data_IF_963210077588
#
_entry.id   IF_963210077588
#
_cell.length_a   1.000
_cell.length_b   1.000
_cell.length_c   1.000
_cell.angle_alpha   90.00
_cell.angle_beta   90.00
_cell.angle_gamma   90.00
#
_symmetry.space_group_name_H-M   'P 1'
#
loop_
_entity.id
_entity.type
_entity.pdbx_description
1 polymer ?
#
# COMPACT_ATOMS: atom_id res chain seq x y z
N UNK A 1 24.23 -28.83 31.04
CA UNK A 1 23.15 -28.94 30.63
C UNK A 1 23.06 -28.45 29.31
N UNK A 2 23.18 -29.02 28.65
CA UNK A 2 23.01 -28.10 27.13
C UNK A 2 21.69 -28.03 26.61
N UNK A 3 20.90 -26.65 26.63
CA UNK A 3 19.40 -26.61 26.66
C UNK A 3 19.53 -26.42 24.76
N UNK A 4 19.48 -27.24 24.35
CA UNK A 4 19.31 -27.26 22.69
C UNK A 4 18.02 -27.54 22.08
N UNK A 5 17.72 -25.88 21.52
CA UNK A 5 16.82 -25.16 20.82
C UNK A 5 15.75 -25.75 19.96
N UNK A 6 14.91 -26.11 19.86
CA UNK A 6 14.61 -26.65 18.39
C UNK A 6 14.93 -26.27 17.35
N UNK A 7 14.66 -26.91 16.25
CA UNK A 7 15.42 -26.36 14.73
C UNK A 7 14.71 -25.29 14.26
N UNK A 8 15.31 -24.50 13.53
CA UNK A 8 14.75 -23.43 12.83
C UNK A 8 13.80 -24.01 11.74
N UNK A 9 12.70 -23.55 11.20
CA UNK A 9 11.90 -23.63 10.13
C UNK A 9 13.02 -23.40 9.41
N UNK A 10 12.29 -24.31 7.99
CA UNK A 10 12.96 -23.83 6.85
C UNK A 10 11.77 -23.09 6.25
N UNK A 11 12.74 -22.21 4.97
CA UNK A 11 11.60 -21.72 4.41
C UNK A 11 10.36 -22.45 3.63
N UNK A 12 11.36 -23.96 3.37
CA UNK A 12 10.18 -24.90 2.76
C UNK A 12 8.92 -25.09 3.62
N UNK A 13 9.03 -25.23 4.84
CA UNK A 13 8.03 -25.93 5.85
C UNK A 13 7.13 -24.94 5.95
N UNK A 14 6.92 -23.52 5.54
CA UNK A 14 6.02 -22.75 5.57
C UNK A 14 5.36 -22.65 4.28
N UNK A 15 4.16 -22.68 4.62
CA UNK A 15 3.31 -22.32 3.56
C UNK A 15 2.37 -21.31 3.85
N UNK A 16 1.12 -20.92 2.51
CA UNK A 16 0.59 -19.56 2.59
C UNK A 16 1.47 -18.53 2.24
N UNK A 17 2.77 -18.23 1.88
CA UNK A 17 3.38 -17.26 1.41
C UNK A 17 3.34 -17.11 0.28
N UNK A 18 4.06 -15.38 0.36
CA UNK A 18 4.11 -14.61 -1.09
C UNK A 18 5.21 -15.00 -1.68
N UNK A 19 4.93 -15.73 -3.16
CA UNK A 19 5.70 -16.22 -4.17
C UNK A 19 7.12 -15.53 -4.11
N UNK A 20 6.96 -14.38 -4.29
CA UNK A 20 8.00 -13.41 -4.36
C UNK A 20 8.74 -12.84 -3.10
N UNK A 21 8.29 -13.47 -2.50
CA UNK A 21 8.33 -12.93 -1.07
C UNK A 21 10.82 -12.05 -1.08
N UNK A 22 10.44 -11.28 -0.54
CA UNK A 22 12.05 -10.47 -0.33
C UNK A 22 12.73 -11.40 0.17
N UNK A 23 14.27 -11.80 -0.15
CA UNK A 23 14.89 -12.34 0.88
C UNK A 23 15.49 -11.62 2.13
N UNK A 24 15.92 -12.00 3.82
CA UNK A 24 16.04 -11.45 4.77
C UNK A 24 17.46 -11.47 5.07
N UNK A 25 17.59 -11.00 6.27
CA UNK A 25 19.06 -11.19 7.49
C UNK A 25 19.77 -9.84 6.91
N UNK A 26 20.74 -9.60 7.97
CA UNK A 26 21.70 -8.47 7.44
C UNK A 26 22.13 -8.74 6.52
N UNK A 27 22.98 -9.52 5.81
CA UNK A 27 23.81 -9.38 4.40
C UNK A 27 23.15 -8.96 3.01
N UNK A 28 21.75 -9.47 3.23
CA UNK A 28 21.00 -8.74 2.19
C UNK A 28 20.53 -7.69 2.33
N UNK A 29 20.24 -6.97 3.62
CA UNK A 29 20.13 -5.64 4.06
C UNK A 29 21.04 -4.47 4.07
N UNK A 30 22.36 -4.90 3.74
CA UNK A 30 23.50 -4.01 3.45
C UNK A 30 24.11 -4.24 1.54
N UNK A 31 23.64 -5.69 1.41
CA UNK A 31 23.57 -5.10 -0.25
C UNK A 31 22.61 -4.26 -0.79
N UNK A 32 21.30 -4.62 -0.19
CA UNK A 32 20.19 -3.49 -0.76
C UNK A 32 20.64 -2.28 -0.30
N UNK A 33 21.19 -1.71 0.48
CA UNK A 33 21.59 -0.14 0.88
C UNK A 33 22.94 0.15 -0.06
N UNK A 34 23.76 -0.85 -0.23
CA UNK A 34 24.71 -0.33 -1.15
C UNK A 34 24.17 -0.21 -2.31
N UNK A 35 23.40 -0.81 -2.91
CA UNK A 35 22.86 -0.74 -4.61
C UNK A 35 22.30 0.53 -4.20
N UNK A 36 21.16 0.30 -3.79
CA UNK A 36 19.92 1.95 -3.61
C UNK A 36 21.20 3.21 -3.47
N UNK A 37 22.03 3.04 -2.51
CA UNK A 37 22.86 4.47 -2.56
C UNK A 37 23.97 4.73 -3.85
N UNK A 38 24.34 3.41 -4.47
CA UNK A 38 24.93 3.60 -5.92
C UNK A 38 23.96 4.78 -7.24
N UNK A 39 22.46 4.51 -7.21
CA UNK A 39 21.87 4.50 -8.79
C UNK A 39 20.31 4.90 -8.23
N UNK A 40 20.14 5.01 -6.84
CA UNK A 40 18.37 5.42 -6.09
C UNK A 40 18.10 6.36 -5.37
N UNK A 41 19.14 6.77 -4.44
CA UNK A 41 19.22 7.53 -3.35
C UNK A 41 19.10 9.07 -4.24
N UNK A 42 20.12 9.22 -4.74
CA UNK A 42 19.69 11.18 -5.65
C UNK A 42 18.64 11.34 -6.29
N UNK A 43 17.56 10.54 -6.75
CA UNK A 43 16.85 10.25 -7.79
C UNK A 43 15.03 10.68 -6.91
N UNK A 44 15.59 9.81 -5.61
CA UNK A 44 14.46 9.43 -4.85
C UNK A 44 13.08 11.23 -4.94
N UNK A 45 13.66 11.95 -4.54
CA UNK A 45 12.52 12.78 -4.46
C UNK A 45 11.83 12.77 -5.67
N UNK A 46 12.13 12.82 -7.01
CA UNK A 46 11.64 12.51 -8.34
C UNK A 46 10.67 11.46 -8.03
N UNK A 47 11.37 10.47 -7.89
CA UNK A 47 11.05 8.92 -8.58
C UNK A 47 10.11 7.97 -7.49
N UNK A 48 9.81 8.65 -6.06
CA UNK A 48 9.17 8.04 -5.37
C UNK A 48 7.89 7.89 -5.23
N UNK A 49 6.84 8.54 -6.11
CA UNK A 49 5.88 7.94 -6.54
C UNK A 49 5.77 7.44 -7.91
N UNK A 50 6.51 7.21 -8.70
CA UNK A 50 6.76 6.36 -10.37
C UNK A 50 6.33 4.64 -9.35
N UNK A 51 5.31 4.54 -9.89
CA UNK A 51 4.78 2.86 -10.09
C UNK A 51 5.33 2.09 -10.62
N UNK A 52 5.61 2.40 -11.78
CA UNK A 52 6.06 1.44 -12.91
C UNK A 52 7.71 1.40 -12.34
N UNK A 53 8.46 2.45 -12.57
CA UNK A 53 10.04 2.47 -12.06
C UNK A 53 9.78 2.21 -11.12
N UNK A 54 9.02 2.14 -9.77
CA UNK A 54 9.81 0.78 -9.01
C UNK A 54 11.02 1.52 -8.21
N UNK A 55 11.30 2.80 -8.17
CA UNK A 55 12.20 3.19 -7.93
C UNK A 55 12.93 3.54 -6.14
N UNK A 56 12.02 2.95 -5.42
CA UNK A 56 12.44 2.85 -4.02
C UNK A 56 13.37 1.95 -3.66
N UNK A 57 13.71 2.42 -2.12
CA UNK A 57 14.62 1.50 -1.52
C UNK A 57 14.32 -0.12 -1.29
N UNK A 58 13.55 -0.26 -0.66
CA UNK A 58 12.73 -1.59 -0.76
C UNK A 58 13.20 -2.43 0.53
N UNK A 59 13.75 -1.16 1.42
CA UNK A 59 14.38 -1.36 2.86
C UNK A 59 13.20 -2.13 3.97
N UNK A 60 11.89 -1.79 3.73
CA UNK A 60 10.94 -1.20 5.09
C UNK A 60 10.97 -2.59 5.96
N UNK A 61 11.58 -4.20 5.18
CA UNK A 61 11.04 -5.23 6.32
C UNK A 61 12.37 -5.45 7.00
N UNK A 62 13.44 -4.96 6.07
CA UNK A 62 14.74 -4.86 7.47
C UNK A 62 14.66 -3.71 8.13
N UNK A 63 14.24 -3.14 7.79
CA UNK A 63 14.18 -1.66 8.94
C UNK A 63 12.96 -2.22 9.98
N UNK A 64 12.14 -3.07 9.32
CA UNK A 64 11.26 -4.04 11.02
C UNK A 64 11.47 -4.64 11.35
N UNK A 65 12.54 -6.05 10.53
CA UNK A 65 13.44 -7.09 11.55
C UNK A 65 14.26 -6.53 11.83
N UNK A 66 14.96 -5.50 12.36
CA UNK A 66 16.05 -4.65 12.64
C UNK A 66 17.82 -4.85 12.21
N UNK A 67 17.46 -5.82 10.53
CA UNK A 67 18.51 -6.20 10.09
C UNK A 67 19.30 -4.79 9.43
N UNK A 68 18.83 -4.06 9.58
CA UNK A 68 19.35 -2.30 9.86
C UNK A 68 18.96 -1.64 10.96
N UNK A 69 20.24 -0.45 10.77
CA UNK A 69 19.88 0.60 11.80
C UNK A 69 19.34 1.50 11.14
N UNK A 70 18.07 1.88 11.16
CA UNK A 70 17.76 3.22 10.71
C UNK A 70 18.48 4.99 11.12
N UNK A 71 19.38 4.79 12.43
CA UNK A 71 20.09 6.07 12.43
C UNK A 71 21.27 6.09 11.59
N UNK A 72 21.52 4.60 11.44
CA UNK A 72 22.71 4.69 10.35
C UNK A 72 22.45 5.19 8.79
N UNK A 73 21.19 4.84 8.65
CA UNK A 73 20.74 5.36 7.05
C UNK A 73 20.66 6.71 7.09
N UNK A 74 19.97 7.59 8.34
CA UNK A 74 20.28 8.66 8.32
C UNK A 74 21.60 9.52 8.21
N UNK A 75 22.37 9.09 8.92
CA UNK A 75 23.52 9.38 9.02
C UNK A 75 24.19 9.60 7.87
N UNK A 76 24.15 8.14 7.23
CA UNK A 76 24.96 7.83 5.70
C UNK A 76 24.11 9.00 4.54
N UNK A 77 22.16 8.89 4.65
CA UNK A 77 22.02 9.49 3.47
C UNK A 77 22.58 11.36 3.97
N UNK A 78 22.70 12.01 5.19
CA UNK A 78 22.81 13.11 5.80
C UNK A 78 24.09 13.34 5.03
N UNK A 79 25.48 12.26 4.76
CA UNK A 79 26.60 12.64 4.92
C UNK A 79 26.33 12.61 2.89
N UNK A 80 25.73 12.04 2.47
CA UNK A 80 25.54 11.72 0.90
C UNK A 80 25.05 13.13 0.32
N UNK A 81 24.01 14.00 1.31
CA UNK A 81 23.35 15.18 1.18
C UNK A 81 22.52 15.15 -0.34
N UNK A 82 21.90 16.29 -0.49
CA UNK A 82 21.46 16.21 -1.63
C UNK A 82 19.18 16.57 -1.47
N UNK A 83 18.78 16.45 -2.28
CA UNK A 83 17.41 16.35 -2.46
C UNK A 83 16.66 15.35 -2.53
N UNK A 84 16.80 14.11 -3.22
CA UNK A 84 16.71 12.65 -2.38
C UNK A 84 17.11 12.78 -0.87
N UNK A 85 18.18 12.71 -0.90
CA UNK A 85 18.47 12.51 1.03
C UNK A 85 17.87 12.66 2.08
N UNK A 86 17.70 14.19 1.85
CA UNK A 86 16.38 14.91 2.42
C UNK A 86 14.99 14.10 2.21
N UNK A 87 14.59 13.68 1.05
CA UNK A 87 13.32 13.19 0.76
C UNK A 87 13.60 11.72 1.89
N UNK A 88 14.56 11.04 1.75
CA UNK A 88 14.82 9.68 2.45
C UNK A 88 14.41 9.91 3.80
N UNK A 89 15.25 10.65 4.13
CA UNK A 89 15.16 11.21 5.95
C UNK A 89 14.26 11.56 6.06
N UNK A 90 13.44 11.98 5.85
CA UNK A 90 12.22 12.44 5.78
C UNK A 90 11.05 11.24 5.88
N UNK A 91 10.80 10.22 5.03
CA UNK A 91 10.49 8.75 5.23
C UNK A 91 10.74 8.67 6.52
N UNK A 92 12.22 8.57 6.86
CA UNK A 92 12.50 7.51 8.28
C UNK A 92 11.85 8.32 9.61
N UNK A 93 11.80 9.96 9.34
CA UNK A 93 11.29 10.56 10.72
C UNK A 93 9.71 9.87 10.32
N UNK A 94 8.71 10.05 9.38
CA UNK A 94 7.77 9.13 9.18
C UNK A 94 7.15 7.97 10.28
N UNK A 95 8.47 7.19 9.96
CA UNK A 95 8.51 5.55 10.66
C UNK A 95 8.56 5.99 12.34
N UNK A 96 8.98 6.96 12.46
CA UNK A 96 9.63 7.50 14.03
C UNK A 96 8.53 8.22 14.67
N UNK A 97 7.73 8.85 13.88
CA UNK A 97 6.55 9.76 14.13
C UNK A 97 5.63 8.97 14.26
N UNK A 98 5.17 7.95 13.74
CA UNK A 98 4.18 7.06 13.73
C UNK A 98 4.45 5.74 14.92
N UNK A 99 5.52 5.69 15.30
CA UNK A 99 5.99 4.75 16.89
C UNK A 99 5.67 5.53 17.80
N UNK A 100 6.25 7.00 17.87
CA UNK A 100 5.95 7.60 18.95
C UNK A 100 4.36 8.39 19.06
N UNK A 101 3.80 8.26 18.46
CA UNK A 101 2.07 8.26 18.40
C UNK A 101 1.62 7.12 19.02
N UNK A 102 1.59 5.81 18.74
CA UNK A 102 1.11 4.68 18.91
C UNK A 102 1.72 4.78 20.73
N UNK A 103 3.10 4.81 20.73
CA UNK A 103 3.95 4.45 22.49
C UNK A 103 3.14 5.92 23.16
N UNK A 104 2.74 6.68 22.90
CA UNK A 104 1.69 7.78 23.49
C UNK A 104 0.19 7.75 23.32
N UNK A 105 -0.49 6.92 22.49
CA UNK A 105 -1.76 6.40 22.46
C UNK A 105 -2.01 5.03 21.64
N UNK A 106 -1.65 4.36 22.56
CA UNK A 106 -1.68 2.78 22.50
C UNK A 106 -3.05 2.05 21.98
N UNK A 107 -4.13 3.01 22.02
CA UNK A 107 -5.32 2.70 21.79
C UNK A 107 -5.12 3.08 20.32
N UNK A 108 -4.82 3.61 19.51
CA UNK A 108 -4.78 3.92 18.22
C UNK A 108 -4.36 2.88 17.00
N UNK A 109 -4.10 1.46 18.18
CA UNK A 109 -3.59 0.00 17.49
C UNK A 109 -5.18 -0.39 16.74
N UNK A 110 -6.04 0.31 17.53
CA UNK A 110 -7.34 -0.60 17.37
C UNK A 110 -8.43 0.05 17.12
N UNK A 111 -8.45 1.46 17.94
CA UNK A 111 -9.13 2.45 17.97
C UNK A 111 -9.64 3.49 17.45
N UNK A 112 -10.42 4.25 16.65
CA UNK A 112 -10.10 5.72 15.60
C UNK A 112 -9.10 6.50 16.62
N UNK A 113 -8.07 6.97 16.43
CA UNK A 113 -7.10 8.14 16.86
C UNK A 113 -8.20 9.34 17.29
N UNK A 114 -8.88 9.61 16.01
CA UNK A 114 -9.79 10.86 15.99
C UNK A 114 -11.22 9.89 15.35
N UNK A 115 -11.78 9.66 16.36
CA UNK A 115 -13.13 9.25 16.17
C UNK A 115 -14.39 10.69 15.38
N UNK A 116 -14.68 9.93 14.42
CA UNK A 116 -15.44 11.28 13.57
C UNK A 116 -16.85 10.79 13.35
N UNK A 117 -16.76 9.60 14.44
CA UNK A 117 -18.97 8.97 14.41
C UNK A 117 -18.60 8.59 12.99
N UNK A 118 -17.66 7.73 12.62
CA UNK A 118 -17.40 7.15 10.96
C UNK A 118 -18.88 6.09 10.94
N UNK A 119 -19.77 5.92 10.62
CA UNK A 119 -20.96 4.93 10.37
C UNK A 119 -20.25 4.01 9.43
N UNK A 120 -19.34 3.21 9.75
CA UNK A 120 -18.71 2.28 8.56
C UNK A 120 -19.63 1.08 7.89
N UNK A 121 -19.74 1.17 6.87
CA UNK A 121 -20.75 0.21 6.29
C UNK A 121 -19.96 -1.24 6.89
N UNK A 122 -21.85 -2.06 7.38
CA UNK A 122 -21.48 -3.06 8.17
C UNK A 122 -20.64 -4.48 7.17
N UNK A 123 -19.66 -5.09 7.63
CA UNK A 123 -18.69 -5.87 6.48
C UNK A 123 -19.47 -7.09 6.08
N UNK A 124 -20.94 -7.62 6.94
CA UNK A 124 -22.16 -8.53 6.08
C UNK A 124 -22.11 -7.73 4.96
N UNK A 125 -22.83 -6.24 4.55
CA UNK A 125 -23.02 -5.91 3.75
C UNK A 125 -22.29 -5.62 2.59
N UNK A 126 -21.21 -4.93 3.02
CA UNK A 126 -20.05 -5.02 2.20
C UNK A 126 -18.74 -6.31 1.70
N UNK A 127 -19.50 -7.56 1.75
CA UNK A 127 -18.99 -8.71 1.72
C UNK A 127 -18.19 -9.25 0.60
N UNK A 128 -19.28 -8.69 -0.38
CA UNK A 128 -18.70 -9.31 -2.04
C UNK A 128 -17.47 -7.95 -2.48
N UNK A 129 -17.21 -6.64 -2.01
CA UNK A 129 -16.55 -5.41 -2.42
C UNK A 129 -15.45 -5.53 -1.53
N UNK A 130 -15.40 -6.67 -0.22
CA UNK A 130 -14.13 -6.42 0.59
C UNK A 130 -13.42 -8.05 -0.61
N UNK A 131 -14.29 -9.15 -0.73
CA UNK A 131 -13.52 -9.94 -1.46
C UNK A 131 -13.40 -9.43 -2.67
N UNK A 132 -13.88 -9.18 -3.39
CA UNK A 132 -13.39 -8.07 -4.61
C UNK A 132 -11.89 -7.50 -4.71
N UNK A 133 -11.78 -6.29 -3.42
CA UNK A 133 -10.63 -5.67 -3.14
C UNK A 133 -9.34 -6.77 -2.97
N UNK A 134 -9.26 -7.79 -1.97
CA UNK A 134 -8.85 -8.60 -1.53
C UNK A 134 -8.36 -9.38 -2.62
N UNK A 135 -8.94 -9.54 -3.92
CA UNK A 135 -8.48 -10.65 -4.53
C UNK A 135 -7.86 -9.68 -5.89
N UNK A 136 -8.35 -8.19 -6.33
CA UNK A 136 -7.69 -7.56 -6.86
C UNK A 136 -8.08 -7.72 -7.92
N UNK A 137 -9.92 -7.71 -8.53
CA UNK A 137 -10.74 -7.65 -9.19
C UNK A 137 -12.24 -6.88 -8.84
N UNK A 138 -11.59 -5.66 -8.62
CA UNK A 138 -12.59 -4.33 -8.00
C UNK A 138 -12.62 -4.14 -9.53
N UNK A 139 -12.28 -3.83 -10.99
CA UNK A 139 -12.59 -3.53 -12.07
C UNK A 139 -11.82 -2.26 -12.11
N UNK A 140 -11.36 -1.50 -11.07
CA UNK A 140 -9.67 -0.26 -11.20
C UNK A 140 -8.50 -1.04 -10.99
N UNK A 141 -8.19 -0.79 -12.64
CA UNK A 141 -6.76 -1.75 -12.81
C UNK A 141 -5.84 -1.11 -11.77
N UNK A 142 -5.24 0.03 -11.56
CA UNK A 142 -4.40 0.07 -10.80
C UNK A 142 -4.41 -0.30 -8.87
N UNK A 143 -5.92 -0.39 -8.39
CA UNK A 143 -6.17 -1.32 -7.04
C UNK A 143 -6.16 -2.60 -7.83
N UNK A 144 -6.44 -3.33 -8.33
CA UNK A 144 -6.30 -4.42 -8.66
C UNK A 144 -4.62 -4.98 -8.86
N UNK A 145 -4.10 -4.21 -9.70
CA UNK A 145 -2.57 -4.39 -9.67
C UNK A 145 -2.07 -4.28 -8.22
N UNK A 146 -2.08 -3.62 -7.72
CA UNK A 146 -1.86 -3.16 -6.43
C UNK A 146 -1.77 -4.41 -5.15
N UNK A 147 -3.07 -5.13 -5.18
CA UNK A 147 -3.71 -6.17 -4.74
C UNK A 147 -2.82 -6.99 -4.71
N UNK A 148 -2.80 -7.93 -6.30
CA UNK A 148 -1.97 -8.68 -6.56
C UNK A 148 -0.51 -8.74 -6.56
N UNK A 149 0.17 -7.27 -6.56
CA UNK A 149 1.30 -7.20 -6.34
C UNK A 149 1.63 -7.80 -5.20
N UNK A 150 0.96 -6.80 -3.62
CA UNK A 150 0.72 -7.84 -2.52
C UNK A 150 0.90 -9.01 -2.23
N UNK A 151 -0.29 -9.78 -2.99
CA UNK A 151 -0.36 -10.95 -2.59
C UNK A 151 1.04 -11.72 -3.41
N UNK A 152 1.72 -11.31 -4.75
CA UNK A 152 2.88 -11.80 -5.35
C UNK A 152 3.67 -11.59 -4.15
N UNK A 153 4.50 -10.42 -4.16
CA UNK A 153 5.42 -10.13 -3.26
C UNK A 153 5.64 -10.42 -1.63
N UNK A 154 4.46 -10.19 -1.17
CA UNK A 154 4.27 -9.70 0.41
C UNK A 154 4.94 -8.35 0.96
N UNK A 155 4.46 -7.12 -0.39
CA UNK A 155 5.21 -6.21 -0.38
C UNK A 155 4.54 -5.74 -1.81
N UNK A 156 3.91 -3.93 -1.13
CA UNK A 156 3.52 -3.09 -2.13
C UNK A 156 3.66 -1.89 -2.01
N UNK A 157 4.23 -0.97 -3.23
CA UNK A 157 4.92 0.13 -2.96
C UNK A 157 3.76 1.32 -2.25
N UNK A 158 4.90 2.25 -1.68
CA UNK A 158 3.57 3.15 -1.11
C UNK A 158 2.35 3.96 -1.56
N UNK A 159 3.11 4.48 -2.76
CA UNK A 159 2.40 4.97 -3.31
C UNK A 159 0.47 4.19 -4.04
N UNK A 160 1.24 2.84 -3.97
CA UNK A 160 -0.34 1.57 -4.44
C UNK A 160 -0.85 1.71 -2.85
N UNK A 161 -0.46 1.22 -1.58
CA UNK A 161 -0.90 1.23 -0.41
C UNK A 161 -1.86 2.37 -0.19
N UNK A 162 -1.59 3.77 -0.29
CA UNK A 162 -2.56 5.24 -0.03
C UNK A 162 -3.57 4.81 -1.34
N UNK A 163 -3.75 4.22 -2.68
CA UNK A 163 -4.92 4.26 -3.40
C UNK A 163 -5.81 3.14 -3.00
N UNK A 164 -5.30 2.20 -2.80
CA UNK A 164 -6.00 0.65 -2.34
C UNK A 164 -6.84 0.92 -0.80
N UNK A 165 -5.74 1.77 0.11
CA UNK A 165 -6.71 2.50 1.26
C UNK A 165 -7.58 3.20 1.14
N UNK A 166 -7.79 4.15 0.06
CA UNK A 166 -8.13 5.31 0.25
C UNK A 166 -9.85 4.60 -0.96
N UNK A 167 -9.39 3.55 -1.49
CA UNK A 167 -10.28 2.67 -2.03
C UNK A 167 -11.65 1.91 -1.31
N UNK A 168 -10.75 1.39 0.02
CA UNK A 168 -11.25 0.41 0.50
C UNK A 168 -11.80 1.77 1.96
N UNK A 169 -11.30 2.31 1.85
CA UNK A 169 -11.97 3.44 3.31
C UNK A 169 -12.64 4.58 2.69
N UNK A 170 -13.04 4.78 1.81
CA UNK A 170 -13.48 6.23 0.90
C UNK A 170 -14.14 6.00 -0.20
N UNK A 171 -14.22 4.95 -1.26
CA UNK A 171 -15.01 4.47 -2.46
C UNK A 171 -16.01 3.23 -1.82
N UNK A 172 -15.69 2.51 -1.04
CA UNK A 172 -16.14 0.96 -0.78
C UNK A 172 -17.16 1.59 0.62
N UNK A 173 -16.14 2.79 1.46
CA UNK A 173 -16.53 2.97 2.69
C UNK A 173 -16.47 1.92 3.59
N UNK A 174 -15.67 1.00 3.80
CA UNK A 174 -14.99 -0.07 4.44
C UNK A 174 -14.79 0.17 5.81
N UNK A 175 -14.48 -0.52 7.13
CA UNK A 175 -14.00 0.52 8.21
C UNK A 175 -12.31 -0.15 7.64
N UNK A 176 -11.72 0.77 8.19
CA UNK A 176 -10.03 0.49 7.84
C UNK A 176 -9.36 -0.66 8.43
N UNK A 177 -10.10 -0.99 9.77
CA UNK A 177 -9.37 -2.40 10.51
C UNK A 177 -9.46 -3.46 9.25
N UNK A 178 -10.51 -3.74 8.78
CA UNK A 178 -10.31 -4.99 7.38
C UNK A 178 -9.32 -4.70 6.21
N UNK A 179 -8.90 -3.74 5.85
CA UNK A 179 -8.38 -3.08 5.24
C UNK A 179 -6.34 -3.13 5.90
N UNK A 180 -6.22 -3.06 6.87
CA UNK A 180 -5.15 -3.20 8.62
C UNK A 180 -4.94 -4.56 8.54
N UNK A 181 -5.91 -4.97 8.92
CA UNK A 181 -5.89 -6.97 9.11
C UNK A 181 -5.12 -7.62 7.75
N UNK A 182 -5.74 -7.69 6.88
CA UNK A 182 -4.84 -8.23 5.45
C UNK A 182 -4.13 -7.58 5.03
N UNK A 183 -3.29 -6.21 5.46
CA UNK A 183 -1.97 -5.64 5.20
C UNK A 183 -1.04 -6.22 5.56
N UNK A 184 -1.40 -6.73 7.13
CA UNK A 184 -1.02 -7.24 7.92
C UNK A 184 -0.46 -9.04 7.95
N UNK A 185 -1.45 -9.52 7.05
CA UNK A 185 -1.48 -11.13 6.95
C UNK A 185 -0.44 -10.93 5.19
N UNK A 186 -0.04 -10.21 4.52
CA UNK A 186 0.28 -10.36 3.86
C UNK A 186 1.85 -9.85 3.38
N UNK A 187 1.87 -8.12 4.16
CA UNK A 187 3.36 -8.05 4.17
C UNK A 187 4.37 -8.27 4.98
N UNK A 188 5.21 -8.33 4.27
CA UNK A 188 6.75 -8.89 5.05
C UNK A 188 7.41 -7.56 6.06
N UNK A 189 6.59 -6.37 5.60
CA UNK A 189 6.72 -5.31 6.20
C UNK A 189 5.81 -4.47 7.32
N UNK A 190 5.06 -5.62 7.72
CA UNK A 190 3.91 -5.15 8.54
C UNK A 190 4.39 -5.09 9.92
N UNK A 191 4.34 -3.82 10.63
CA UNK A 191 4.47 -2.92 11.47
C UNK A 191 3.31 -2.61 11.83
N UNK A 192 2.65 -2.58 13.15
CA UNK A 192 1.62 -2.23 14.14
C UNK A 192 1.55 -0.39 13.75
N UNK A 193 2.61 0.33 14.05
CA UNK A 193 2.29 1.23 14.46
C UNK A 193 2.38 1.47 12.95
N UNK A 194 3.14 1.73 12.31
CA UNK A 194 3.00 2.24 10.74
C UNK A 194 1.87 2.08 10.06
N UNK A 195 1.58 0.82 9.60
CA UNK A 195 0.44 0.24 9.06
C UNK A 195 -1.03 0.92 9.85
N UNK A 196 -1.13 0.63 11.25
CA UNK A 196 -2.41 1.26 12.05
C UNK A 196 -2.85 2.79 11.39
N UNK A 197 -1.42 3.54 11.54
CA UNK A 197 -1.69 5.17 11.45
C UNK A 197 -1.97 5.31 9.99
N UNK A 198 -1.27 4.89 8.88
CA UNK A 198 -1.54 5.23 7.64
C UNK A 198 -2.70 4.76 7.00
N UNK A 199 -3.06 3.51 7.69
CA UNK A 199 -4.99 3.25 7.67
C UNK A 199 -5.71 4.47 7.73
N UNK A 200 -5.52 4.96 9.38
CA UNK A 200 -6.46 5.60 9.61
C UNK A 200 -5.98 7.54 9.19
N UNK A 201 -4.91 7.34 8.58
CA UNK A 201 -3.94 8.87 8.11
C UNK A 201 -4.94 8.86 6.84
N UNK A 202 -5.67 7.63 5.96
CA UNK A 202 -6.22 7.78 4.96
C UNK A 202 -7.59 7.61 4.90
N UNK A 203 -8.05 6.42 6.24
CA UNK A 203 -9.44 6.77 6.95
C UNK A 203 -10.01 7.89 6.54
N UNK A 204 -9.11 9.07 7.31
CA UNK A 204 -9.45 10.89 7.75
C UNK A 204 -9.87 10.18 9.39
N UNK A 205 -9.21 9.27 10.01
CA UNK A 205 -9.65 8.83 11.73
C UNK A 205 -8.27 9.41 12.19
N UNK A 206 -7.48 9.71 11.56
CA UNK A 206 -6.31 9.65 12.02
C UNK A 206 -5.04 10.90 12.27
N UNK A 207 -4.55 11.29 12.61
CA UNK A 207 -3.74 12.74 12.64
C UNK A 207 -3.49 13.20 11.01
N UNK A 208 -4.38 13.69 10.32
CA UNK A 208 -4.48 14.04 8.60
C UNK A 208 -4.97 15.36 9.32
N UNK A 209 -4.55 16.11 7.83
CA UNK A 209 -5.24 17.09 8.12
C UNK A 209 -6.41 17.81 7.15
N UNK A 210 -6.57 16.81 6.16
CA UNK A 210 -7.57 16.73 5.01
C UNK A 210 -8.65 15.27 4.59
N UNK A 211 -9.06 15.25 6.07
CA UNK A 211 -10.01 13.82 6.31
C UNK A 211 -10.97 13.75 4.84
N UNK A 212 -11.83 14.40 4.78
CA UNK A 212 -12.78 14.30 3.74
C UNK A 212 -12.31 13.77 2.37
N UNK A 213 -10.92 14.26 2.16
CA UNK A 213 -10.12 13.88 0.57
C UNK A 213 -10.17 12.40 -0.01
N UNK A 214 -10.98 12.17 -0.80
CA UNK A 214 -11.12 10.99 -1.98
C UNK A 214 -10.07 11.31 -2.37
N UNK A 215 -9.77 9.97 -3.25
CA UNK A 215 -8.93 9.87 -4.45
C UNK A 215 -9.32 9.10 -5.24
N UNK A 216 -9.55 9.83 -6.28
CA UNK A 216 -10.20 8.76 -8.03
C UNK A 216 -8.83 8.14 -8.53
N UNK A 217 -9.42 7.01 -8.45
CA UNK A 217 -8.35 6.20 -8.59
C UNK A 217 -7.86 5.73 -9.96
N UNK A 218 -8.84 6.66 -11.30
CA UNK A 218 -8.41 6.80 -12.98
C UNK A 218 -7.35 7.80 -12.46
N UNK A 219 -7.58 9.01 -12.10
CA UNK A 219 -7.01 10.25 -12.11
C UNK A 219 -5.80 10.29 -11.73
N UNK A 220 -5.32 9.02 -10.05
CA UNK A 220 -4.39 8.49 -9.51
C UNK A 220 -3.43 7.43 -10.30
N UNK A 221 -4.01 6.70 -11.12
CA UNK A 221 -3.44 5.57 -12.13
C UNK A 221 -2.55 6.59 -13.31
N UNK A 222 -3.71 7.19 -13.98
CA UNK A 222 -2.89 8.08 -14.97
C UNK A 222 -2.23 9.05 -14.44
N UNK A 223 -1.32 9.13 -13.15
CA UNK A 223 -0.81 10.25 -12.60
C UNK A 223 0.73 9.35 -12.24
N UNK A 224 0.36 8.03 -11.91
CA UNK A 224 1.87 7.90 -10.91
C UNK A 224 2.48 5.89 -12.00
N UNK A 225 1.50 6.08 -12.80
CA UNK A 225 1.49 4.57 -13.77
C UNK A 225 1.09 5.34 -15.48
N UNK A 226 1.39 6.36 -15.86
CA UNK A 226 1.10 7.17 -17.25
C UNK A 226 1.23 6.27 -18.54
N UNK A 227 1.61 5.25 -18.37
CA UNK A 227 1.41 4.23 -19.93
C UNK A 227 1.08 3.10 -19.30
N UNK A 228 0.36 3.06 -17.64
CA UNK A 228 -0.19 1.54 -17.52
C UNK A 228 0.92 0.66 -17.62
N UNK A 229 2.17 0.82 -17.66
CA UNK A 229 2.99 -0.41 -17.28
C UNK A 229 3.09 -1.11 -15.99
N UNK A 230 2.70 -0.61 -15.19
CA UNK A 230 2.76 -1.52 -13.50
C UNK A 230 1.46 -2.13 -13.45
N UNK A 231 0.07 -1.61 -14.49
CA UNK A 231 -1.24 -1.93 -14.57
C UNK A 231 -0.73 -3.22 -15.73
N UNK A 232 -0.37 -2.95 -16.42
CA UNK A 232 -0.04 -4.67 -17.14
C UNK A 232 1.03 -5.52 -16.15
N UNK A 233 2.30 -5.03 -15.86
CA UNK A 233 2.91 -6.23 -15.32
C UNK A 233 2.08 -6.99 -13.98
N UNK A 234 0.85 -6.47 -13.17
CA UNK A 234 0.25 -7.10 -12.55
C UNK A 234 -0.86 -7.47 -12.76
N UNK A 235 -1.55 -7.04 -13.89
CA UNK A 235 -3.28 -7.43 -14.76
C UNK A 235 -2.93 -7.92 -15.69
N UNK A 236 -2.34 -8.97 -15.90
CA UNK A 236 -1.69 -9.94 -17.56
C UNK A 236 -3.26 -9.72 -18.42
N UNK A 237 -4.21 -9.94 -18.04
CA UNK A 237 -5.53 -9.72 -18.78
C UNK A 237 -5.77 -8.35 -19.43
N UNK A 238 -5.20 -7.68 -19.12
CA UNK A 238 -5.21 -6.51 -19.33
C UNK A 238 -3.69 -5.68 -20.61
N UNK A 239 -3.16 -6.68 -20.59
CA UNK A 239 -1.47 -6.68 -21.28
C UNK A 239 -1.31 -5.74 -22.66
N UNK A 240 -2.46 -6.03 -23.71
CA UNK A 240 -2.91 -5.71 -24.90
C UNK A 240 -3.34 -4.40 -24.82
N UNK A 241 -3.76 -4.00 -23.76
CA UNK A 241 -4.49 -2.74 -23.74
C UNK A 241 -3.23 -1.44 -23.30
N UNK A 242 -3.46 -0.48 -24.60
CA UNK A 242 -2.47 0.30 -25.01
C UNK A 242 -2.46 1.61 -24.03
N UNK A 243 -1.52 1.94 -23.46
CA UNK A 243 -1.10 3.19 -22.97
C UNK A 243 -2.49 3.69 -22.00
N UNK A 244 -3.18 5.19 -21.99
CA UNK A 244 -4.07 5.81 -20.51
C UNK A 244 -5.34 4.87 -20.39
N UNK A 245 -5.36 4.14 -21.39
CA UNK A 245 -6.85 3.20 -21.83
C UNK A 245 -6.82 2.07 -20.56
N UNK A 246 -5.51 1.64 -20.72
CA UNK A 246 -5.46 1.04 -19.18
C UNK A 246 -6.37 1.37 -17.98
N UNK A 247 -6.24 2.28 -17.55
CA UNK A 247 -6.78 3.07 -16.54
C UNK A 247 -8.57 2.60 -16.31
N UNK A 248 -9.13 2.51 -17.82
CA UNK A 248 -10.53 2.34 -17.78
C UNK A 248 -10.83 1.49 -18.88
N UNK A 249 -10.84 -0.19 -18.50
CA UNK A 249 -11.01 -1.07 -19.56
C UNK A 249 -12.50 -1.08 -20.09
N UNK A 250 -13.40 -0.40 -18.78
CA UNK A 250 -14.84 -0.49 -18.75
C UNK A 250 -15.31 0.35 -20.03
N UNK A 251 -14.48 1.44 -20.65
CA UNK A 251 -14.58 2.26 -21.60
C UNK A 251 -14.23 2.16 -22.92
N UNK A 252 -13.47 0.98 -22.98
CA UNK A 252 -13.02 0.26 -24.48
C UNK A 252 -14.07 -0.38 -25.13
N UNK A 253 -14.60 0.44 -26.69
CA UNK A 253 -15.41 -0.33 -27.39
C UNK A 253 -15.73 -1.78 -26.89
N UNK A 254 -17.20 -2.07 -27.70
CA UNK A 254 -18.12 -3.40 -28.06
C UNK A 254 -17.26 -4.27 -27.69
N UNK A 255 -16.27 -4.58 -29.07
CA UNK A 255 -15.72 -5.83 -29.15
C UNK A 255 -14.25 -5.97 -28.62
N UNK A 256 -13.94 -4.64 -28.47
CA UNK A 256 -12.29 -5.06 -27.51
C UNK A 256 -12.88 -4.88 -26.21
N UNK A 257 -13.83 -4.33 -25.19
CA UNK A 257 -14.08 -4.70 -24.02
C UNK A 257 -14.41 -6.18 -23.74
N UNK A 258 -15.21 -6.41 -24.53
CA UNK A 258 -16.08 -8.69 -24.76
C UNK A 258 -14.65 -9.29 -24.63
N UNK A 259 -13.41 -8.88 -25.08
CA UNK A 259 -12.53 -9.91 -25.60
C UNK A 259 -11.47 -9.62 -23.99
N UNK A 260 -11.74 -9.16 -23.13
CA UNK A 260 -11.12 -9.04 -21.72
C UNK A 260 -12.03 -9.93 -20.74
N UNK A 261 -11.28 -10.56 -20.51
CA UNK A 261 -11.36 -11.74 -19.19
C UNK A 261 -11.10 -10.46 -18.01
N UNK A 262 -11.93 -9.02 -17.92
CA UNK A 262 -11.33 -8.44 -16.68
C UNK A 262 -12.84 -7.69 -16.03
N UNK A 263 -13.30 -8.01 -15.10
CA UNK A 263 -14.39 -7.22 -14.35
C UNK A 263 -14.98 -6.34 -14.19
N UNK A 264 -16.16 -5.48 -14.74
CA UNK A 264 -16.59 -4.61 -14.53
C UNK A 264 -16.21 -3.61 -13.48
N UNK A 265 -16.34 -2.33 -13.02
CA UNK A 265 -16.48 -2.00 -11.49
C UNK A 265 -17.35 -2.68 -11.08
N UNK A 266 -16.73 -2.43 -9.53
CA UNK A 266 -17.55 -3.11 -8.32
C UNK A 266 -18.37 -2.01 -7.72
N UNK A 267 -17.79 -0.50 -8.12
CA UNK A 267 -18.59 0.62 -8.02
C UNK A 267 -18.58 1.46 -9.08
N UNK A 268 -19.85 2.63 -9.54
CA UNK A 268 -19.28 3.59 -9.92
C UNK A 268 -18.28 4.83 -9.07
N UNK A 269 -17.50 5.49 -9.78
CA UNK A 269 -17.18 6.65 -9.23
C UNK A 269 -18.01 7.74 -8.79
N UNK A 270 -18.93 8.00 -9.25
CA UNK A 270 -20.18 8.99 -8.68
C UNK A 270 -21.17 8.36 -7.53
N UNK A 271 -21.15 7.14 -7.65
CA UNK A 271 -21.73 6.14 -6.69
C UNK A 271 -20.81 6.10 -5.52
N UNK A 272 -19.82 5.46 -5.59
CA UNK A 272 -18.63 5.69 -4.50
C UNK A 272 -18.09 6.91 -3.94
N UNK A 273 -18.70 8.14 -4.96
CA UNK A 273 -17.83 9.60 -4.05
C UNK A 273 -19.33 10.01 -3.52
N UNK A 274 -20.82 9.77 -3.58
CA UNK A 274 -22.24 9.64 -2.96
C UNK A 274 -22.27 9.11 -1.75
N UNK A 275 -21.61 7.54 -2.07
CA UNK A 275 -21.72 6.84 -0.54
C UNK A 275 -20.82 7.43 0.55
N UNK A 276 -19.27 7.68 0.18
CA UNK A 276 -18.49 8.66 0.97
C UNK A 276 -19.47 10.32 1.52
N UNK A 277 -20.07 10.69 1.36
CA UNK A 277 -20.62 11.97 1.45
C UNK A 277 -21.92 11.70 2.28
N UNK A 278 -22.86 10.30 1.67
CA UNK A 278 -23.76 10.06 2.54
C UNK A 278 -23.83 9.56 4.48
N UNK A 279 -22.38 8.63 4.08
CA UNK A 279 -21.92 8.28 5.04
C UNK A 279 -21.71 9.24 6.03
N UNK A 280 -20.68 10.16 5.51
CA UNK A 280 -20.12 11.59 6.37
C UNK A 280 -20.91 12.41 7.13
N UNK A 281 -22.00 12.37 6.04
CA UNK A 281 -22.82 13.91 6.27
C UNK A 281 -24.04 13.24 6.99
N UNK A 282 -24.22 11.80 7.66
CA UNK A 282 -24.45 11.53 8.49
C UNK A 282 -25.18 12.49 9.99
N UNK A 283 -26.09 13.34 10.62
CA UNK A 283 -25.82 13.67 11.85
C UNK A 283 -26.05 12.89 12.61
N UNK A 284 -25.40 13.21 13.74
CA UNK A 284 -25.43 12.38 15.38
C UNK A 284 -26.75 12.08 15.53
#
# INVERSE_FOLDING_TARGET
DHVHGEPLPRRADVGGLSPALPPGGEREARRRVTAYWRSGLDDYERTHDDLAGDATSRLSAHLHFGTLSPVELVHRARRRGGPGADAFVRQLAWRDFHRQVLAARPAAAHADYRTRHDHWRPERAARADIAAWREGRTGYPVVDAAMRQLRHEGWMHNRARLLTASFLTKTLYVDWRVGAAHFLHWLVDGDISNNQLNWQWTAGTGTDSRPNRVLNPVTQGRRYDPDGAYVRRWVPELADVDGRRVHEPWKLPGPERAALDYPDPVVGLSEGLARFRRARGRPH
#
